data_IF_493349865265
#
_entry.id   IF_493349865265
#
_cell.length_a   1.000
_cell.length_b   1.000
_cell.length_c   1.000
_cell.angle_alpha   90.00
_cell.angle_beta   90.00
_cell.angle_gamma   90.00
#
_symmetry.space_group_name_H-M   'P 1'
#
loop_
_entity.id
_entity.type
_entity.pdbx_description
1 polymer ?
#
# COMPACT_ATOMS: atom_id res chain seq x y z
N UNK A 1 26.51 -25.97 29.59
CA UNK A 1 26.03 -25.51 31.04
C UNK A 1 25.49 -24.25 30.77
N UNK A 2 24.47 -24.10 30.19
CA UNK A 2 23.51 -22.45 31.03
C UNK A 2 24.52 -21.22 30.54
N UNK A 3 24.55 -20.44 29.56
CA UNK A 3 24.20 -18.72 29.65
C UNK A 3 22.97 -18.74 28.25
N UNK A 4 22.13 -17.67 28.80
CA UNK A 4 21.35 -17.32 27.50
C UNK A 4 19.68 -16.94 28.14
N UNK A 5 19.45 -17.72 28.75
CA UNK A 5 17.97 -17.20 29.39
C UNK A 5 17.31 -16.53 30.00
N UNK A 6 18.51 -15.67 30.70
CA UNK A 6 18.49 -14.32 31.70
C UNK A 6 18.28 -12.58 31.12
N UNK A 7 18.49 -12.62 29.71
CA UNK A 7 17.87 -11.62 29.07
C UNK A 7 17.12 -11.12 28.78
N UNK A 8 15.68 -12.16 28.31
CA UNK A 8 14.62 -11.87 27.49
C UNK A 8 13.51 -11.22 28.22
N UNK A 9 13.70 -10.74 29.43
CA UNK A 9 12.68 -10.21 30.58
C UNK A 9 12.99 -8.43 30.39
N UNK A 10 12.67 -8.26 28.89
CA UNK A 10 12.73 -6.34 29.05
C UNK A 10 10.98 -6.68 27.69
N UNK A 11 10.06 -6.55 28.85
CA UNK A 11 9.00 -6.01 28.47
C UNK A 11 8.61 -5.94 26.82
N UNK A 12 8.26 -6.86 26.21
CA UNK A 12 7.45 -7.09 24.95
C UNK A 12 5.98 -6.18 25.52
N UNK A 13 5.80 -4.88 25.15
CA UNK A 13 4.40 -4.73 25.00
C UNK A 13 4.00 -5.41 23.19
N UNK A 14 4.02 -6.85 23.45
CA UNK A 14 3.09 -7.31 22.13
C UNK A 14 1.79 -7.47 22.38
N UNK A 15 1.12 -6.61 21.12
CA UNK A 15 -0.10 -6.15 21.03
C UNK A 15 -0.27 -7.66 20.10
N UNK A 16 -0.80 -8.71 20.81
CA UNK A 16 -0.66 -10.55 20.42
C UNK A 16 -2.46 -10.42 19.71
N UNK A 17 -1.87 -10.27 18.42
CA UNK A 17 -3.18 -10.50 17.44
C UNK A 17 -3.36 -11.84 17.66
N UNK A 18 -4.81 -11.90 18.46
CA UNK A 18 -5.33 -13.10 18.06
C UNK A 18 -6.13 -13.62 16.72
N UNK A 19 -6.08 -14.84 16.40
CA UNK A 19 -6.88 -15.16 15.09
C UNK A 19 -8.25 -15.44 14.78
N UNK A 20 -8.56 -15.92 16.24
CA UNK A 20 -10.15 -16.47 17.00
C UNK A 20 -10.00 -16.17 18.03
N UNK A 21 -11.34 -15.04 18.25
CA UNK A 21 -12.10 -15.23 19.84
C UNK A 21 -13.71 -15.33 19.21
N UNK A 22 -14.06 -17.12 19.01
CA UNK A 22 -15.43 -17.19 19.47
C UNK A 22 -15.75 -17.14 21.02
N UNK A 23 -16.99 -16.57 21.21
CA UNK A 23 -17.79 -16.53 22.36
C UNK A 23 -17.20 -16.30 23.77
N UNK A 24 -16.59 -15.24 24.04
CA UNK A 24 -16.35 -14.61 24.97
C UNK A 24 -17.07 -12.99 24.72
N UNK A 25 -17.99 -12.90 25.01
CA UNK A 25 -18.48 -11.54 25.36
C UNK A 25 -18.52 -10.61 24.08
N UNK A 26 -19.42 -10.32 23.21
CA UNK A 26 -19.95 -9.37 22.32
C UNK A 26 -20.47 -7.60 23.48
N UNK A 27 -19.73 -7.90 24.81
CA UNK A 27 -20.37 -6.74 25.33
C UNK A 27 -19.52 -5.46 25.00
N UNK A 28 -18.40 -4.81 23.74
CA UNK A 28 -18.33 -3.54 23.53
C UNK A 28 -18.84 -3.41 22.17
N UNK A 29 -19.65 -2.66 22.28
CA UNK A 29 -20.50 -1.72 21.16
C UNK A 29 -19.36 -1.33 19.87
N UNK A 30 -17.97 -1.27 19.97
CA UNK A 30 -17.31 -0.46 18.96
C UNK A 30 -16.58 -1.64 18.37
N UNK A 31 -16.45 -1.60 16.91
CA UNK A 31 -15.60 -2.48 16.45
C UNK A 31 -14.93 -1.32 15.54
N UNK A 32 -13.65 -1.79 14.90
CA UNK A 32 -12.57 -1.34 13.76
C UNK A 32 -12.49 -1.98 12.87
N UNK A 33 -12.59 -0.97 11.08
CA UNK A 33 -12.80 -1.63 9.85
C UNK A 33 -11.54 -1.47 9.56
N UNK A 34 -11.06 -2.39 9.09
CA UNK A 34 -9.77 -2.21 8.04
C UNK A 34 -9.95 -2.78 6.61
N UNK A 35 -9.79 -1.88 5.67
CA UNK A 35 -9.54 -1.88 4.14
C UNK A 35 -8.50 -1.75 3.86
N UNK A 36 -8.50 -3.24 3.24
CA UNK A 36 -7.08 -3.69 2.83
C UNK A 36 -6.98 -3.89 1.29
N UNK A 37 -6.80 -3.38 0.12
CA UNK A 37 -6.88 -3.25 -1.12
C UNK A 37 -5.52 -3.94 -1.84
N UNK A 38 -5.26 -4.79 -1.60
CA UNK A 38 -4.80 -5.95 -2.15
C UNK A 38 -4.68 -5.57 -4.14
N UNK A 39 -3.40 -6.21 -4.44
CA UNK A 39 -3.36 -6.07 -6.25
C UNK A 39 -4.46 -7.58 -7.14
N UNK A 40 -4.84 -8.13 -5.92
CA UNK A 40 -5.50 -9.68 -6.42
C UNK A 40 -7.07 -9.36 -5.54
N UNK A 41 -7.09 -9.01 -4.86
CA UNK A 41 -8.29 -9.08 -3.86
C UNK A 41 -8.75 -7.64 -2.63
N UNK A 42 -9.29 -7.30 -3.17
CA UNK A 42 -9.53 -6.31 -1.97
C UNK A 42 -10.40 -6.63 -0.81
N UNK A 43 -10.28 -6.73 0.32
CA UNK A 43 -10.18 -7.36 1.73
C UNK A 43 -11.30 -6.41 2.36
N UNK A 44 -12.46 -6.94 3.65
CA UNK A 44 -12.78 -5.78 4.55
C UNK A 44 -12.59 -6.72 5.68
N UNK A 45 -11.74 -6.64 7.22
CA UNK A 45 -11.85 -7.11 8.12
C UNK A 45 -12.59 -6.22 9.40
N UNK A 46 -13.08 -6.72 10.41
CA UNK A 46 -13.66 -6.33 11.73
C UNK A 46 -12.99 -6.49 12.13
N UNK A 47 -12.40 -5.95 13.74
CA UNK A 47 -11.29 -6.27 14.25
C UNK A 47 -12.38 -5.13 15.88
N UNK A 48 -11.94 -6.03 16.94
CA UNK A 48 -12.33 -5.34 18.39
C UNK A 48 -11.55 -5.65 19.06
N UNK A 49 -11.77 -4.32 20.17
CA UNK A 49 -10.46 -4.28 21.17
C UNK A 49 -11.09 -4.83 22.64
N UNK A 50 -9.84 -6.12 22.84
CA UNK A 50 -9.91 -6.72 24.10
C UNK A 50 -9.17 -6.25 24.99
N UNK A 51 -10.04 -5.79 26.59
CA UNK A 51 -9.40 -5.40 27.42
C UNK A 51 -8.39 -6.08 28.31
N UNK A 52 -7.92 -7.66 27.90
CA UNK A 52 -7.53 -8.18 29.18
C UNK A 52 -7.07 -9.29 28.78
N UNK A 53 -5.74 -10.04 28.41
CA UNK A 53 -4.81 -8.97 28.06
C UNK A 53 -5.30 -7.74 26.77
N UNK A 54 -4.75 -6.54 26.75
CA UNK A 54 -4.93 -5.45 25.67
C UNK A 54 -4.55 -5.83 24.50
N UNK A 55 -5.30 -6.29 23.77
CA UNK A 55 -5.37 -7.07 22.62
C UNK A 55 -6.19 -6.54 21.32
N UNK A 56 -5.92 -6.62 19.98
CA UNK A 56 -6.77 -6.62 18.73
C UNK A 56 -7.05 -7.98 18.40
N UNK A 57 -8.38 -8.38 18.22
CA UNK A 57 -8.87 -9.72 17.63
C UNK A 57 -9.60 -9.34 16.36
N UNK A 58 -9.34 -10.09 15.23
CA UNK A 58 -9.83 -10.40 14.30
C UNK A 58 -11.30 -10.74 14.22
N UNK A 59 -12.63 -10.24 14.44
CA UNK A 59 -13.77 -10.67 14.98
C UNK A 59 -14.27 -11.76 13.36
N UNK A 60 -14.28 -10.77 12.18
CA UNK A 60 -15.03 -10.97 11.15
C UNK A 60 -13.80 -10.75 9.88
N UNK A 61 -13.66 -11.12 8.48
CA UNK A 61 -13.27 -10.83 7.51
C UNK A 61 -14.14 -11.27 6.13
N UNK A 62 -14.51 -10.19 5.40
CA UNK A 62 -15.07 -10.31 3.71
C UNK A 62 -13.91 -10.26 2.80
N UNK A 63 -13.83 -10.78 1.37
CA UNK A 63 -13.04 -10.78 0.33
C UNK A 63 -13.38 -10.67 -0.68
N UNK A 64 -13.14 -9.83 -2.18
CA UNK A 64 -13.30 -9.51 -3.01
C UNK A 64 -12.51 -9.83 -3.83
N UNK A 65 -12.61 -10.65 -5.25
CA UNK A 65 -11.32 -10.37 -6.05
C UNK A 65 -11.02 -9.12 -6.98
N UNK A 66 -10.16 -8.93 -7.43
CA UNK A 66 -9.83 -8.14 -8.00
C UNK A 66 -9.07 -8.21 -9.64
N UNK A 67 -9.97 -7.96 -10.65
CA UNK A 67 -9.56 -8.37 -11.80
C UNK A 67 -8.20 -7.64 -12.36
N UNK A 68 -7.48 -7.81 -12.55
CA UNK A 68 -6.03 -7.64 -13.15
C UNK A 68 -5.82 -7.78 -14.41
N UNK A 69 -5.93 -6.92 -15.49
CA UNK A 69 -5.73 -7.02 -16.56
C UNK A 69 -4.01 -7.07 -17.32
N UNK A 70 -3.49 -8.29 -17.84
CA UNK A 70 -2.60 -8.50 -18.17
C UNK A 70 -2.37 -8.15 -19.65
N UNK A 71 -1.48 -8.17 -20.61
CA UNK A 71 -1.47 -7.59 -21.90
C UNK A 71 0.26 -7.62 -22.62
N UNK A 72 0.70 -8.31 -23.43
CA UNK A 72 2.24 -8.35 -24.16
C UNK A 72 2.65 -7.00 -23.56
N UNK A 73 4.32 -7.25 -23.62
CA UNK A 73 4.78 -6.07 -22.94
C UNK A 73 4.49 -5.34 -21.67
N UNK A 74 4.44 -6.20 -20.81
CA UNK A 74 4.31 -6.18 -19.41
C UNK A 74 3.42 -5.61 -18.98
N UNK A 75 2.06 -5.20 -19.87
CA UNK A 75 0.98 -4.10 -19.20
C UNK A 75 0.44 -4.90 -18.39
N UNK A 76 -0.07 -3.81 -17.20
CA UNK A 76 -0.92 -4.01 -16.36
C UNK A 76 -1.90 -3.72 -15.88
N UNK A 77 -3.24 -3.59 -15.75
CA UNK A 77 -4.04 -2.25 -15.51
C UNK A 77 -5.62 -3.27 -14.58
N UNK A 78 -5.83 -2.31 -14.08
CA UNK A 78 -7.07 -2.24 -13.15
C UNK A 78 -8.36 -1.60 -13.56
N UNK A 79 -9.48 -2.09 -13.70
CA UNK A 79 -10.69 -1.26 -12.94
C UNK A 79 -10.87 -0.36 -12.35
N UNK A 80 -10.19 0.21 -11.78
CA UNK A 80 -10.57 1.45 -10.97
C UNK A 80 -12.19 1.73 -10.58
N UNK A 81 -13.43 1.92 -11.20
CA UNK A 81 -15.21 1.62 -11.21
C UNK A 81 -14.70 -0.28 -10.30
N UNK A 82 -15.04 -1.14 -10.93
CA UNK A 82 -14.53 -2.57 -10.31
C UNK A 82 -13.86 -2.21 -9.04
N UNK A 83 -12.88 -1.50 -8.51
CA UNK A 83 -12.30 -1.66 -7.20
C UNK A 83 -13.31 -0.75 -6.16
N UNK A 84 -13.88 0.33 -6.84
CA UNK A 84 -15.08 0.61 -5.90
C UNK A 84 -16.29 0.04 -5.44
N UNK A 85 -16.74 -0.54 -6.72
CA UNK A 85 -18.33 -1.29 -6.47
C UNK A 85 -17.59 -2.23 -5.45
N UNK A 86 -16.76 -2.63 -5.45
CA UNK A 86 -16.46 -4.53 -4.30
C UNK A 86 -15.77 -3.85 -3.03
N UNK A 87 -15.91 -2.31 -2.80
CA UNK A 87 -15.34 -2.18 -1.89
C UNK A 87 -17.10 -1.78 -1.26
N UNK A 88 -17.79 -0.62 -1.88
CA UNK A 88 -19.21 -1.14 -1.76
C UNK A 88 -20.09 -2.54 -1.50
N UNK A 89 -19.72 -3.21 -1.93
CA UNK A 89 -20.16 -4.35 -1.59
C UNK A 89 -19.45 -5.23 -0.73
N UNK A 90 -18.26 -5.07 -0.41
CA UNK A 90 -17.73 -5.00 1.11
C UNK A 90 -18.21 -4.71 2.30
N UNK A 91 -18.58 -3.18 2.64
CA UNK A 91 -19.17 -2.66 3.13
C UNK A 91 -20.80 -3.31 3.64
N UNK A 92 -21.57 -3.44 2.63
CA UNK A 92 -22.74 -4.47 2.71
C UNK A 92 -22.90 -5.66 3.36
N UNK A 93 -21.33 -5.93 3.19
CA UNK A 93 -21.48 -7.79 4.24
C UNK A 93 -21.25 -7.29 5.06
N UNK A 94 -19.98 -6.41 5.65
CA UNK A 94 -19.63 -5.90 7.03
C UNK A 94 -21.22 -5.64 7.63
N UNK A 95 -21.94 -4.60 6.86
CA UNK A 95 -23.79 -4.27 7.88
C UNK A 95 -24.59 -5.82 8.04
N UNK A 96 -24.13 -5.68 6.96
CA UNK A 96 -25.45 -7.20 6.76
C UNK A 96 -25.09 -8.30 8.10
N UNK A 97 -23.60 -8.73 8.33
CA UNK A 97 -23.09 -9.35 9.41
C UNK A 97 -23.54 -8.98 10.58
N UNK A 98 -23.14 -7.54 11.02
CA UNK A 98 -23.12 -6.63 12.20
C UNK A 98 -24.64 -7.05 12.46
N UNK A 99 -25.35 -6.92 11.34
CA UNK A 99 -27.16 -6.82 11.70
C UNK A 99 -27.35 -8.06 12.52
N UNK A 100 -27.27 -9.56 12.30
CA UNK A 100 -27.15 -10.85 12.30
C UNK A 100 -26.58 -11.24 13.46
N UNK A 101 -25.08 -10.52 14.01
CA UNK A 101 -24.42 -11.36 14.58
C UNK A 101 -23.78 -10.11 16.01
N UNK A 102 -24.32 -8.91 16.27
CA UNK A 102 -24.18 -7.68 17.02
C UNK A 102 -25.56 -7.42 17.89
N UNK A 103 -25.45 -7.27 19.21
CA UNK A 103 -26.60 -6.54 19.75
C UNK A 103 -26.82 -5.18 19.25
N UNK A 104 -27.85 -4.39 19.77
CA UNK A 104 -28.31 -2.82 19.03
C UNK A 104 -27.34 -2.39 19.66
N UNK A 105 -26.59 -1.24 19.09
CA UNK A 105 -26.26 -0.39 19.12
C UNK A 105 -24.77 -0.51 18.55
N UNK A 106 -24.09 -1.83 18.46
CA UNK A 106 -22.87 -2.02 17.52
C UNK A 106 -22.77 -0.97 16.67
N UNK A 107 -21.31 -0.10 16.50
CA UNK A 107 -20.81 0.09 15.61
C UNK A 107 -19.69 0.30 14.85
N UNK A 108 -19.37 0.71 13.89
CA UNK A 108 -18.20 0.80 13.32
C UNK A 108 -17.31 2.26 13.94
N UNK A 109 -16.51 2.24 14.61
CA UNK A 109 -15.99 3.70 14.77
C UNK A 109 -14.91 4.07 14.11
N UNK A 110 -13.98 3.52 13.50
CA UNK A 110 -13.41 4.10 12.13
C UNK A 110 -12.71 3.15 11.18
N UNK A 111 -12.40 3.51 10.06
CA UNK A 111 -11.84 2.95 9.13
C UNK A 111 -10.38 3.27 9.15
N UNK A 112 -9.85 1.65 8.67
CA UNK A 112 -8.06 2.32 8.14
C UNK A 112 -7.62 1.84 6.55
N UNK A 113 -7.55 2.27 6.43
CA UNK A 113 -7.10 1.88 4.57
C UNK A 113 -5.57 1.50 4.38
N UNK A 114 -5.45 0.58 3.77
CA UNK A 114 -4.03 0.18 3.66
C UNK A 114 -4.15 -0.32 2.01
N UNK A 115 -3.47 -0.13 0.87
CA UNK A 115 -3.61 -0.27 -0.57
C UNK A 115 -2.05 -1.24 -1.24
N UNK A 116 -2.28 -1.58 -1.91
CA UNK A 116 -1.19 -1.49 -3.17
C UNK A 116 -0.71 -0.11 -3.33
N UNK A 117 0.42 -0.06 -3.32
CA UNK A 117 1.33 1.49 -4.01
C UNK A 117 1.56 1.65 -4.77
N UNK A 118 1.75 2.71 -5.13
CA UNK A 118 2.25 3.17 -6.57
C UNK A 118 0.92 2.68 -7.85
N UNK A 119 0.05 2.51 -7.75
CA UNK A 119 -0.94 1.90 -8.56
C UNK A 119 -1.78 3.31 -8.81
N UNK A 120 -1.94 3.69 -9.96
CA UNK A 120 -2.30 5.51 -9.92
C UNK A 120 -3.55 4.96 -10.85
N UNK A 121 -4.17 6.28 -9.98
CA UNK A 121 -5.83 6.34 -10.75
C UNK A 121 -5.67 7.72 -11.24
N UNK A 122 -6.62 7.69 -12.22
CA UNK A 122 -7.02 9.03 -13.27
C UNK A 122 -8.38 9.06 -13.27
N UNK A 123 -9.11 10.48 -12.86
CA UNK A 123 -10.49 10.46 -12.69
C UNK A 123 -10.74 11.93 -12.98
N UNK A 124 -11.83 12.65 -13.54
CA UNK A 124 -12.32 13.66 -13.16
C UNK A 124 -13.16 14.21 -12.05
N UNK A 125 -12.89 15.00 -11.56
CA UNK A 125 -13.18 15.77 -10.40
C UNK A 125 -14.93 16.37 -10.44
N UNK A 126 -15.32 16.29 -11.24
CA UNK A 126 -17.14 16.79 -11.66
C UNK A 126 -17.60 15.17 -11.72
N UNK A 127 -17.48 14.49 -12.47
CA UNK A 127 -18.29 13.23 -12.00
C UNK A 127 -17.67 11.91 -11.39
N UNK A 128 -16.62 12.52 -10.68
CA UNK A 128 -16.07 11.03 -10.14
C UNK A 128 -15.75 10.26 -10.64
N UNK A 129 -15.60 9.74 -11.81
CA UNK A 129 -15.11 8.52 -12.93
C UNK A 129 -14.03 8.21 -13.35
N UNK A 130 -13.58 7.11 -13.32
CA UNK A 130 -12.18 7.15 -14.11
C UNK A 130 -12.29 7.21 -15.24
N UNK A 131 -11.54 8.12 -15.80
CA UNK A 131 -10.93 8.17 -17.35
C UNK A 131 -10.30 7.45 -17.80
N UNK A 132 -9.59 6.24 -17.08
CA UNK A 132 -8.91 5.07 -17.40
C UNK A 132 -8.62 4.09 -16.66
N UNK A 133 -8.04 2.56 -17.56
CA UNK A 133 -7.94 1.79 -15.87
C UNK A 133 -6.64 2.26 -14.99
N UNK A 134 -6.90 1.97 -13.93
CA UNK A 134 -5.73 2.20 -13.14
C UNK A 134 -4.40 1.50 -13.83
N UNK A 135 -3.02 2.16 -13.59
CA UNK A 135 -2.15 1.83 -14.16
C UNK A 135 -1.18 1.12 -13.10
N UNK A 136 -0.98 -0.11 -13.03
CA UNK A 136 -0.74 -0.82 -11.59
C UNK A 136 0.69 -1.26 -11.58
N UNK A 137 1.61 -0.84 -10.41
CA UNK A 137 2.63 -1.11 -9.60
C UNK A 137 3.42 -1.77 -10.46
N UNK A 138 3.31 -3.10 -11.09
CA UNK A 138 3.94 -3.96 -11.71
C UNK A 138 3.78 -3.70 -13.09
N UNK A 139 3.05 -2.64 -13.60
CA UNK A 139 2.82 -2.29 -15.34
C UNK A 139 4.63 -1.77 -15.58
N UNK A 140 4.84 -2.32 -17.12
CA UNK A 140 5.74 -1.87 -17.71
C UNK A 140 6.07 -0.94 -18.64
N UNK A 141 4.59 -0.18 -18.97
CA UNK A 141 4.24 0.36 -20.34
C UNK A 141 5.39 1.29 -20.51
N UNK A 142 5.93 2.26 -19.20
CA UNK A 142 6.98 3.03 -19.53
C UNK A 142 8.15 2.77 -19.52
N UNK A 143 8.53 1.71 -19.35
CA UNK A 143 9.66 1.37 -20.07
C UNK A 143 10.87 1.84 -21.05
N UNK A 144 10.33 2.19 -22.11
CA UNK A 144 10.95 2.76 -23.24
C UNK A 144 11.36 4.42 -22.45
N UNK A 145 10.23 5.14 -21.97
CA UNK A 145 9.94 6.20 -21.38
C UNK A 145 11.33 6.46 -20.16
N UNK A 146 11.16 5.24 -19.05
CA UNK A 146 12.58 5.17 -18.43
C UNK A 146 13.72 5.57 -18.91
N UNK A 147 14.06 4.09 -19.78
CA UNK A 147 15.29 4.22 -20.51
C UNK A 147 15.70 5.11 -21.26
N UNK A 148 14.74 6.21 -21.52
CA UNK A 148 15.15 7.14 -22.42
C UNK A 148 15.70 8.45 -21.78
N UNK A 149 14.83 8.22 -20.56
CA UNK A 149 15.25 9.08 -19.34
C UNK A 149 16.50 9.30 -18.82
N UNK A 150 17.11 7.42 -18.41
CA UNK A 150 18.15 7.61 -18.01
C UNK A 150 19.50 7.67 -18.82
N UNK A 151 19.12 7.13 -20.28
CA UNK A 151 20.13 7.07 -21.23
C UNK A 151 20.53 8.68 -21.83
N UNK A 152 19.56 9.96 -20.99
CA UNK A 152 19.92 11.62 -21.21
C UNK A 152 18.68 12.69 -21.70
N UNK A 153 17.50 11.55 -21.36
CA UNK A 153 16.37 12.91 -21.36
C UNK A 153 16.12 13.50 -19.80
N UNK A 154 17.06 12.65 -18.97
CA UNK A 154 17.49 13.13 -18.22
C UNK A 154 18.74 13.44 -17.48
N UNK A 155 19.48 15.10 -17.05
CA UNK A 155 20.73 14.72 -17.33
C UNK A 155 20.51 14.31 -15.65
N UNK A 156 22.25 13.30 -15.72
CA UNK A 156 22.76 12.80 -14.76
C UNK A 156 22.42 13.47 -13.21
N UNK A 157 23.07 14.88 -13.19
CA UNK A 157 23.10 15.93 -11.93
C UNK A 157 21.15 15.48 -11.15
N UNK A 158 20.10 15.87 -12.18
CA UNK A 158 18.94 16.02 -11.83
C UNK A 158 18.74 14.13 -11.73
N UNK A 159 19.17 13.48 -12.14
CA UNK A 159 18.95 12.14 -12.05
C UNK A 159 18.93 12.07 -9.90
N UNK A 160 20.76 12.13 -10.32
CA UNK A 160 21.02 12.04 -8.31
C UNK A 160 20.02 13.47 -7.40
N UNK A 161 19.76 14.46 -8.02
CA UNK A 161 18.58 15.10 -6.97
C UNK A 161 17.35 14.34 -6.79
N UNK A 162 16.63 13.68 -8.39
CA UNK A 162 15.60 13.55 -7.80
C UNK A 162 15.36 12.21 -6.55
N UNK A 163 16.99 11.35 -6.73
CA UNK A 163 16.92 9.69 -6.24
C UNK A 163 17.38 10.83 -4.49
N UNK A 164 17.29 12.00 -4.30
CA UNK A 164 17.99 12.52 -3.16
C UNK A 164 16.75 12.82 -2.49
N UNK A 165 16.43 13.48 -3.02
CA UNK A 165 15.03 14.61 -2.78
C UNK A 165 13.61 13.29 -2.43
N UNK A 166 13.61 12.43 -3.34
CA UNK A 166 12.20 11.32 -3.78
C UNK A 166 12.76 9.92 -2.81
N UNK A 167 14.22 9.62 -2.62
CA UNK A 167 14.24 8.39 -2.30
C UNK A 167 14.47 7.26 -3.26
N UNK A 168 14.01 7.82 -4.50
CA UNK A 168 13.54 6.59 -5.26
C UNK A 168 14.38 6.88 -6.48
N UNK A 169 14.81 5.96 -7.31
CA UNK A 169 15.52 5.65 -8.54
C UNK A 169 14.55 6.07 -9.78
N UNK A 170 15.13 6.43 -10.81
CA UNK A 170 14.22 6.36 -11.87
C UNK A 170 14.31 4.63 -11.88
N UNK A 171 12.34 4.71 -12.19
CA UNK A 171 11.89 2.95 -12.44
C UNK A 171 10.42 3.26 -12.96
N UNK A 172 9.70 2.14 -13.58
CA UNK A 172 8.44 2.04 -14.00
C UNK A 172 7.68 1.76 -12.82
N UNK A 173 8.13 1.31 -11.73
CA UNK A 173 7.29 1.04 -10.84
C UNK A 173 6.50 2.00 -10.19
N UNK A 174 7.17 3.59 -9.92
CA UNK A 174 6.56 4.14 -9.62
C UNK A 174 5.41 5.30 -10.20
N UNK A 175 5.03 6.44 -9.12
CA UNK A 175 3.72 6.89 -9.66
C UNK A 175 4.10 7.67 -10.92
N UNK A 176 4.84 8.81 -10.81
CA UNK A 176 5.65 9.65 -11.84
C UNK A 176 5.65 9.17 -13.28
N UNK A 177 6.01 8.16 -13.86
CA UNK A 177 6.37 7.61 -15.48
C UNK A 177 4.73 7.21 -15.53
N UNK A 178 4.07 7.00 -14.47
CA UNK A 178 2.14 6.33 -14.89
C UNK A 178 1.63 7.75 -15.54
N UNK A 179 1.62 8.42 -14.56
CA UNK A 179 1.38 10.14 -14.73
C UNK A 179 1.54 10.80 -15.72
N UNK A 180 3.04 10.83 -16.15
CA UNK A 180 3.74 11.30 -17.46
C UNK A 180 3.04 10.67 -18.74
N UNK A 181 2.33 9.54 -18.50
CA UNK A 181 2.42 9.17 -20.04
C UNK A 181 0.92 8.83 -20.01
N UNK A 182 0.17 8.80 -18.66
CA UNK A 182 -1.71 9.11 -18.82
C UNK A 182 -1.54 10.83 -19.52
N UNK A 183 -0.90 11.32 -18.94
CA UNK A 183 -0.85 12.66 -19.83
C UNK A 183 -0.32 12.93 -21.35
N UNK A 184 0.34 11.79 -21.75
CA UNK A 184 0.68 11.83 -22.97
C UNK A 184 0.33 11.24 -23.81
N UNK A 185 -0.10 9.90 -23.76
CA UNK A 185 -0.87 8.99 -24.74
C UNK A 185 -2.66 8.71 -24.27
N UNK A 186 -2.83 9.39 -23.23
CA UNK A 186 -4.31 9.23 -22.81
C UNK A 186 -5.34 10.44 -23.17
N UNK A 187 -6.18 10.50 -24.16
CA UNK A 187 -6.72 11.77 -24.75
C UNK A 187 -7.55 11.80 -23.61
N UNK A 188 -8.58 11.01 -23.28
CA UNK A 188 -9.60 11.43 -22.18
C UNK A 188 -8.62 12.19 -20.64
N UNK A 189 -7.28 11.58 -20.76
CA UNK A 189 -6.74 12.02 -19.61
C UNK A 189 -6.35 13.36 -19.85
N UNK A 190 -5.33 13.48 -20.87
CA UNK A 190 -5.01 15.13 -21.15
C UNK A 190 -6.16 16.00 -21.38
N UNK A 191 -7.82 15.52 -22.06
CA UNK A 191 -8.60 16.52 -22.17
C UNK A 191 -9.69 16.96 -20.84
N UNK A 192 -9.36 15.93 -19.75
CA UNK A 192 -9.69 16.40 -18.80
C UNK A 192 -8.59 17.22 -17.53
N UNK A 193 -6.92 17.05 -18.45
CA UNK A 193 -6.28 17.71 -17.69
C UNK A 193 -6.09 19.47 -18.32
N UNK A 194 -6.66 19.59 -19.27
CA UNK A 194 -6.53 21.30 -19.70
C UNK A 194 -7.93 21.97 -19.88
N UNK A 195 -8.85 20.97 -19.00
CA UNK A 195 -10.22 21.27 -18.46
C UNK A 195 -9.87 22.17 -17.22
N UNK A 196 -8.75 21.25 -16.46
CA UNK A 196 -8.71 21.44 -14.97
C UNK A 196 -9.94 20.56 -14.02
N UNK A 197 -10.28 19.60 -14.73
CA UNK A 197 -11.03 18.65 -13.81
C UNK A 197 -10.07 17.44 -14.01
N UNK A 198 -9.19 16.91 -14.36
CA UNK A 198 -8.30 15.74 -13.93
C UNK A 198 -8.05 16.16 -12.38
N UNK A 199 -7.75 14.83 -12.06
CA UNK A 199 -7.74 13.97 -10.43
C UNK A 199 -6.60 13.65 -10.67
N UNK A 200 -5.74 13.10 -9.65
CA UNK A 200 -4.77 11.98 -10.01
C UNK A 200 -4.23 11.44 -8.65
N UNK A 201 -4.22 10.02 -8.25
CA UNK A 201 -3.63 9.36 -6.90
C UNK A 201 -3.30 8.27 -6.49
N UNK A 202 -3.12 7.64 -5.81
CA UNK A 202 -2.76 6.47 -5.44
C UNK A 202 -4.10 6.01 -5.31
N UNK A 203 -4.67 4.18 -4.90
CA UNK A 203 -5.09 3.68 -4.89
C UNK A 203 -6.33 4.52 -3.51
N UNK A 204 -5.62 4.71 -1.77
CA UNK A 204 -5.75 5.66 -1.13
C UNK A 204 -6.42 6.51 -1.23
N UNK A 205 -5.61 7.56 -2.19
CA UNK A 205 -6.13 8.75 -2.83
C UNK A 205 -7.35 8.88 -3.34
N UNK A 206 -7.76 7.40 -4.51
CA UNK A 206 -8.79 7.35 -5.07
C UNK A 206 -10.36 7.09 -3.91
N UNK A 207 -9.58 6.04 -2.86
CA UNK A 207 -10.94 5.70 -2.65
C UNK A 207 -11.37 6.63 -1.07
N UNK A 208 -10.08 6.85 -0.69
CA UNK A 208 -10.44 8.66 0.27
C UNK A 208 -11.01 9.43 -0.37
N UNK A 209 -10.78 9.92 -1.95
CA UNK A 209 -11.71 10.41 -2.69
C UNK A 209 -13.10 10.01 -2.96
N UNK A 210 -13.34 8.72 -3.22
CA UNK A 210 -14.81 8.20 -2.79
C UNK A 210 -15.50 7.95 -1.68
N UNK A 211 -15.10 7.77 -1.02
CA UNK A 211 -15.61 7.57 0.49
C UNK A 211 -15.85 9.34 0.75
N UNK A 212 -15.17 10.38 0.85
CA UNK A 212 -15.94 11.63 1.21
C UNK A 212 -16.77 12.28 0.36
N UNK A 213 -17.40 11.07 -0.61
CA UNK A 213 -18.65 11.79 -1.55
C UNK A 213 -17.75 12.75 -2.55
N UNK A 214 -16.16 12.52 -2.73
CA UNK A 214 -15.79 13.05 -3.94
C UNK A 214 -15.55 14.58 -3.69
N UNK A 215 -15.46 14.55 -1.77
CA UNK A 215 -14.52 16.03 -1.62
C UNK A 215 -13.26 16.22 -1.00
N UNK A 216 -12.98 15.27 -0.47
CA UNK A 216 -11.24 15.28 0.20
C UNK A 216 -10.48 14.49 -1.41
N UNK A 217 -9.69 15.03 -2.04
CA UNK A 217 -8.99 14.65 -2.42
C UNK A 217 -7.55 14.65 -1.94
N UNK A 218 -7.15 13.51 -0.97
CA UNK A 218 -6.24 13.96 -0.06
C UNK A 218 -4.97 12.43 -0.08
N UNK A 219 -4.05 11.94 0.62
CA UNK A 219 -3.04 11.06 -0.10
C UNK A 219 -2.10 11.25 0.79
N UNK A 220 -2.14 9.91 1.35
CA UNK A 220 -1.19 9.41 2.82
C UNK A 220 0.14 9.41 2.45
N UNK A 221 1.31 10.13 3.54
CA UNK A 221 2.53 10.48 3.35
C UNK A 221 3.45 8.96 2.63
N UNK A 222 2.94 8.18 3.55
CA UNK A 222 3.64 6.76 3.47
C UNK A 222 3.24 6.37 1.75
N UNK A 223 2.55 6.52 0.87
CA UNK A 223 1.50 6.35 -0.49
C UNK A 223 2.51 7.48 -1.12
N UNK A 224 2.41 9.02 -0.72
CA UNK A 224 2.77 10.27 -1.28
C UNK A 224 4.57 9.74 -1.46
N UNK A 225 5.46 9.01 -0.33
CA UNK A 225 6.92 8.91 -0.82
C UNK A 225 6.91 8.22 -2.07
N UNK A 226 5.98 6.77 -2.40
CA UNK A 226 6.12 6.03 -3.70
C UNK A 226 6.19 6.82 -4.71
N UNK A 227 5.11 8.16 -4.69
CA UNK A 227 5.23 8.69 -6.34
C UNK A 227 6.51 9.27 -7.40
N UNK A 228 7.67 9.26 -6.30
CA UNK A 228 8.62 9.84 -7.14
C UNK A 228 8.58 11.38 -7.40
N UNK A 229 7.54 11.93 -6.69
CA UNK A 229 7.53 13.50 -6.59
C UNK A 229 7.35 14.20 -5.40
N UNK A 230 7.14 13.52 -4.17
CA UNK A 230 7.11 14.24 -3.00
C UNK A 230 9.09 14.25 -2.30
N UNK A 231 8.68 15.29 -1.76
CA UNK A 231 10.57 15.10 -0.69
C UNK A 231 10.21 14.68 0.14
N UNK A 232 11.26 14.01 0.53
CA UNK A 232 10.72 13.26 1.75
C UNK A 232 11.01 13.70 3.26
N UNK A 233 11.57 14.86 2.81
CA UNK A 233 12.12 16.09 3.82
C UNK A 233 11.02 16.76 4.41
N UNK A 234 10.39 17.59 3.66
CA UNK A 234 10.24 18.51 3.39
C UNK A 234 8.16 18.16 3.69
N UNK A 235 7.95 16.67 3.26
CA UNK A 235 6.73 16.11 3.07
C UNK A 235 5.48 16.91 2.10
N UNK A 236 6.26 17.52 1.09
CA UNK A 236 5.61 18.19 0.19
C UNK A 236 5.82 17.71 -1.04
N UNK A 237 4.94 18.22 -2.16
CA UNK A 237 5.44 17.99 -3.20
C UNK A 237 6.68 18.68 -4.12
N UNK A 238 7.28 18.11 -4.55
CA UNK A 238 8.96 18.72 -5.41
C UNK A 238 8.71 19.57 -6.29
N UNK A 239 9.01 20.70 -6.35
CA UNK A 239 8.29 21.51 -7.78
C UNK A 239 9.47 21.37 -8.89
N UNK A 240 10.91 20.65 -8.74
CA UNK A 240 11.57 20.18 -9.84
C UNK A 240 11.42 18.63 -9.93
N UNK A 241 10.79 18.10 -8.96
CA UNK A 241 10.64 16.78 -9.92
C UNK A 241 9.21 17.01 -10.53
N UNK A 242 8.29 17.60 -10.33
CA UNK A 242 6.65 18.35 -11.15
C UNK A 242 7.50 18.57 -12.48
N UNK A 243 8.25 19.21 -12.45
CA UNK A 243 8.56 20.11 -13.50
C UNK A 243 9.49 18.95 -14.85
N UNK A 244 10.16 17.98 -13.90
CA UNK A 244 11.29 17.34 -14.29
C UNK A 244 10.52 15.86 -15.30
N UNK A 245 8.84 15.64 -14.88
CA UNK A 245 7.59 15.09 -15.32
C UNK A 245 6.85 15.42 -15.60
N UNK A 246 6.87 16.84 -16.39
CA UNK A 246 6.10 17.01 -16.42
C UNK A 246 4.40 17.70 -16.22
N UNK A 247 4.39 16.79 -14.48
CA UNK A 247 3.59 17.17 -13.74
C UNK A 247 2.60 18.28 -13.40
N UNK A 248 1.49 18.85 -13.58
CA UNK A 248 0.87 20.25 -13.07
C UNK A 248 0.79 20.12 -11.46
N UNK A 249 0.76 20.53 -10.60
CA UNK A 249 0.61 20.35 -9.62
C UNK A 249 -0.83 20.24 -9.24
N UNK A 250 -1.51 20.69 -9.81
CA UNK A 250 -3.37 21.28 -9.47
C UNK A 250 -3.96 19.97 -9.39
N UNK A 251 -3.52 18.75 -10.12
CA UNK A 251 -3.97 17.45 -10.18
C UNK A 251 -3.85 16.44 -9.46
N UNK A 252 -2.58 17.04 -8.14
CA UNK A 252 -2.00 16.28 -7.30
C UNK A 252 -3.05 16.73 -6.15
N UNK A 253 -2.86 15.37 -4.73
CA UNK A 253 -3.71 15.17 -3.61
C UNK A 253 -3.18 16.26 -3.02
N UNK A 254 -3.67 16.29 -1.73
CA UNK A 254 -2.69 16.77 -0.53
C UNK A 254 -2.17 15.90 0.07
N UNK A 255 -0.78 16.04 0.43
CA UNK A 255 -0.56 14.91 1.32
C UNK A 255 -0.83 15.40 2.91
N UNK A 256 -1.28 14.25 3.42
CA UNK A 256 -1.61 14.14 5.08
C UNK A 256 -1.09 12.90 6.14
N UNK A 257 -0.58 12.95 7.36
CA UNK A 257 -0.44 11.83 8.00
C UNK A 257 -1.28 10.23 7.55
N UNK A 258 -0.54 9.76 8.16
CA UNK A 258 -1.01 8.01 8.40
C UNK A 258 -1.90 7.68 9.39
N UNK A 259 -1.75 8.50 10.51
CA UNK A 259 -2.96 8.42 11.28
C UNK A 259 -3.18 10.05 12.05
N UNK A 260 -4.77 9.72 12.26
CA UNK A 260 -5.66 11.68 12.65
C UNK A 260 -6.46 10.87 13.32
N UNK A 261 -7.36 11.70 14.28
CA UNK A 261 -8.71 11.84 14.35
C UNK A 261 -9.65 11.43 14.16
N UNK A 262 -9.47 12.43 12.68
CA UNK A 262 -10.54 12.07 11.31
C UNK A 262 -9.49 12.68 10.13
N UNK A 263 -8.82 11.93 9.16
CA UNK A 263 -8.54 12.03 7.82
C UNK A 263 -9.60 12.44 6.83
N UNK A 264 -10.85 11.98 6.62
CA UNK A 264 -12.26 11.93 6.00
C UNK A 264 -12.82 11.12 6.83
N UNK A 265 -14.67 11.74 6.36
CA UNK A 265 -15.31 10.76 6.71
C UNK A 265 -16.53 10.46 5.65
N UNK A 266 -17.00 9.25 5.74
CA UNK A 266 -17.68 8.11 4.93
C UNK A 266 -18.99 9.07 4.70
N UNK A 267 -19.28 9.36 3.70
CA UNK A 267 -20.35 10.07 2.89
C UNK A 267 -20.94 9.58 1.43
N UNK A 268 -20.82 8.19 1.48
CA UNK A 268 -21.07 7.87 -0.32
C UNK A 268 -22.42 7.02 -0.18
N UNK A 269 -23.53 7.44 0.24
CA UNK A 269 -24.66 6.63 0.62
C UNK A 269 -24.01 4.69 0.74
N UNK A 270 -23.56 4.65 1.83
CA UNK A 270 -22.97 3.29 1.93
C UNK A 270 -23.59 2.96 3.62
N UNK A 271 -23.28 1.84 3.87
CA UNK A 271 -23.92 1.67 5.22
C UNK A 271 -23.21 1.79 6.88
N UNK A 272 -21.94 2.14 6.04
CA UNK A 272 -20.96 3.08 7.03
C UNK A 272 -20.66 4.45 6.85
N UNK A 273 -21.64 5.54 6.11
CA UNK A 273 -21.53 6.60 6.23
C UNK A 273 -21.45 7.04 7.69
N UNK A 274 -20.74 8.53 7.59
CA UNK A 274 -20.22 9.04 9.25
C UNK A 274 -19.38 7.99 9.53
N UNK A 275 -18.99 7.30 9.26
CA UNK A 275 -17.60 6.66 10.40
C UNK A 275 -16.38 7.67 9.56
N UNK A 276 -15.30 7.64 10.59
CA UNK A 276 -14.23 8.35 10.37
C UNK A 276 -13.24 7.80 9.69
N UNK A 277 -12.72 7.81 8.58
CA UNK A 277 -11.40 7.27 7.97
C UNK A 277 -10.22 7.69 9.38
N UNK A 278 -9.40 7.07 9.88
CA UNK A 278 -8.50 7.37 10.89
C UNK A 278 -7.26 6.67 10.77
N UNK A 279 -6.95 6.14 9.87
CA UNK A 279 -5.65 5.32 9.39
C UNK A 279 -5.40 5.43 7.63
N UNK A 280 -4.35 5.43 7.80
CA UNK A 280 -4.13 5.07 5.74
C UNK A 280 -3.09 5.18 5.99
N UNK A 281 -1.97 3.65 5.10
CA UNK A 281 -0.92 3.28 4.96
C UNK A 281 -0.93 2.51 3.93
N UNK A 282 0.36 2.57 3.34
CA UNK A 282 0.98 1.42 2.27
C UNK A 282 0.68 0.21 2.86
N UNK A 283 1.07 -0.40 1.78
CA UNK A 283 0.61 -1.97 2.12
C UNK A 283 1.86 -2.56 2.84
N UNK A 284 2.95 -2.25 2.55
CA UNK A 284 3.76 -2.37 2.84
C UNK A 284 4.93 -2.20 4.14
N UNK A 285 4.18 -0.64 4.62
CA UNK A 285 4.50 0.08 5.97
C UNK A 285 3.33 0.01 6.38
N UNK A 286 2.45 -0.37 6.29
CA UNK A 286 0.88 -1.03 7.23
C UNK A 286 1.45 -2.36 7.79
N UNK A 287 2.20 -2.91 7.00
CA UNK A 287 2.62 -4.79 7.49
C UNK A 287 3.76 -4.31 8.42
N UNK A 288 4.52 -3.48 8.40
CA UNK A 288 5.78 -3.16 9.42
C UNK A 288 5.30 -2.83 10.49
N UNK A 289 4.67 -1.78 10.71
CA UNK A 289 3.65 -1.14 11.27
C UNK A 289 2.82 -2.34 12.50
N UNK A 290 2.16 -3.36 11.68
CA UNK A 290 1.03 -4.10 12.40
C UNK A 290 1.85 -5.44 12.75
N UNK A 291 3.28 -5.56 12.52
CA UNK A 291 3.99 -6.57 12.85
C UNK A 291 4.88 -6.09 14.29
N UNK A 292 4.42 -4.62 14.51
CA UNK A 292 5.13 -4.36 15.77
C UNK A 292 6.33 -3.54 15.60
N UNK A 293 7.04 -3.22 14.59
CA UNK A 293 8.16 -2.97 13.99
C UNK A 293 8.58 -1.64 14.20
N UNK A 294 8.01 -0.82 15.63
CA UNK A 294 8.01 0.51 15.85
C UNK A 294 9.70 1.30 16.14
N UNK A 295 10.00 0.49 16.79
CA UNK A 295 11.75 0.90 17.24
C UNK A 295 12.45 0.99 15.72
N UNK A 296 13.53 2.03 15.80
CA UNK A 296 14.84 1.77 14.76
C UNK A 296 15.38 0.67 14.51
N UNK A 297 15.68 0.24 13.85
CA UNK A 297 16.33 -1.03 13.30
C UNK A 297 15.54 -2.52 13.58
N UNK A 298 14.52 -2.15 13.54
CA UNK A 298 13.50 -3.08 13.64
C UNK A 298 13.26 -3.39 12.30
N UNK A 299 12.67 -4.56 11.88
CA UNK A 299 12.69 -4.99 10.52
C UNK A 299 11.56 -6.56 10.23
N UNK A 300 11.00 -6.01 8.57
CA UNK A 300 10.15 -7.30 8.37
C UNK A 300 10.49 -7.82 6.79
N UNK A 301 10.49 -8.97 6.55
CA UNK A 301 10.30 -9.38 5.12
C UNK A 301 8.63 -10.32 5.10
N UNK A 302 8.09 -9.64 3.94
CA UNK A 302 6.83 -10.37 4.02
C UNK A 302 7.06 -11.12 2.69
N UNK A 303 7.08 -12.42 2.66
CA UNK A 303 6.82 -12.97 1.55
C UNK A 303 5.42 -13.18 0.68
N UNK A 304 5.24 -12.99 -0.66
CA UNK A 304 4.51 -13.64 -1.54
C UNK A 304 5.09 -13.77 -2.53
N UNK A 305 4.31 -13.08 -4.00
CA UNK A 305 5.04 -13.87 -5.45
C UNK A 305 5.80 -12.69 -5.58
N UNK A 306 6.88 -11.65 -4.72
CA UNK A 306 7.88 -11.21 -4.06
C UNK A 306 8.04 -11.12 -2.72
N UNK A 307 9.51 -10.67 -2.68
CA UNK A 307 9.90 -10.65 -0.88
C UNK A 307 9.68 -8.86 -0.95
N UNK A 308 9.71 -7.91 0.04
CA UNK A 308 9.59 -6.61 0.62
C UNK A 308 10.27 -7.00 1.46
N UNK A 309 11.31 -6.38 2.15
CA UNK A 309 12.45 -6.38 2.97
C UNK A 309 11.94 -4.64 3.84
N UNK A 310 11.57 -4.63 4.45
CA UNK A 310 11.39 -2.84 5.22
C UNK A 310 12.04 -2.77 6.97
N UNK A 311 12.76 -1.60 6.33
CA UNK A 311 13.53 -1.75 8.02
C UNK A 311 13.14 -0.36 8.36
N UNK A 312 12.53 0.06 9.40
CA UNK A 312 12.63 0.92 10.29
C UNK A 312 13.65 2.06 10.80
N UNK A 313 14.32 3.18 10.28
CA UNK A 313 15.55 3.92 10.64
C UNK A 313 14.60 5.00 11.50
N UNK A 314 13.61 5.13 12.39
CA UNK A 314 13.58 6.12 12.98
C UNK A 314 13.23 7.54 12.25
N UNK A 315 13.50 8.62 12.75
CA UNK A 315 12.95 10.06 12.19
C UNK A 315 13.97 10.88 11.33
N UNK A 316 14.81 9.92 10.86
CA UNK A 316 16.00 10.61 10.03
C UNK A 316 15.91 9.68 8.60
N UNK A 317 16.42 10.69 7.69
CA UNK A 317 16.17 9.84 6.42
C UNK A 317 17.66 9.47 5.91
N UNK A 318 17.51 7.95 5.71
CA UNK A 318 18.42 7.37 5.49
C UNK A 318 19.20 7.00 3.68
N UNK A 319 19.58 7.43 3.00
CA UNK A 319 20.04 7.58 1.68
C UNK A 319 20.59 6.19 1.93
N UNK A 320 20.16 5.49 0.47
CA UNK A 320 20.66 4.24 0.43
C UNK A 320 22.06 3.93 -0.32
N UNK A 321 22.98 3.35 -0.03
CA UNK A 321 24.25 3.26 -0.94
C UNK A 321 24.13 2.04 -1.42
N UNK A 322 23.43 1.17 -1.85
CA UNK A 322 23.56 0.01 -2.52
C UNK A 322 22.67 -0.38 -2.98
N UNK A 323 21.49 0.76 -3.74
CA UNK A 323 19.96 0.59 -4.28
C UNK A 323 18.84 0.16 -3.28
N UNK A 324 18.60 -0.11 -2.70
CA UNK A 324 17.51 -0.03 -1.50
C UNK A 324 16.89 1.27 -1.39
N UNK A 325 15.55 1.55 -1.85
CA UNK A 325 14.43 2.67 -1.60
C UNK A 325 14.85 3.14 -0.46
N UNK A 326 14.93 4.31 -0.32
CA UNK A 326 14.19 5.81 1.18
C UNK A 326 13.30 5.54 0.76
N UNK A 327 12.14 5.30 1.86
CA UNK A 327 10.52 6.25 1.97
C UNK A 327 10.20 6.55 3.61
N UNK A 328 9.01 6.76 3.24
CA UNK A 328 8.64 7.19 4.30
C UNK A 328 7.86 5.74 5.09
N UNK A 329 8.20 5.48 6.62
CA UNK A 329 7.33 4.61 7.05
C UNK A 329 6.08 4.96 7.87
N UNK A 330 5.94 6.25 8.39
CA UNK A 330 4.34 6.89 8.69
C UNK A 330 4.91 7.85 9.68
N UNK A 331 3.39 8.84 9.74
CA UNK A 331 3.35 9.87 10.31
C UNK A 331 1.79 9.28 11.63
N UNK A 332 2.04 9.19 13.13
CA UNK A 332 1.32 8.98 13.78
C UNK A 332 0.62 9.60 14.15
N UNK A 333 0.12 10.75 13.37
CA UNK A 333 -0.26 12.98 14.43
C UNK A 333 -0.09 13.61 13.72
N UNK A 334 -0.97 14.44 12.97
CA UNK A 334 0.27 15.19 12.57
C UNK A 334 1.17 16.23 13.02
N UNK A 335 1.65 16.66 14.45
CA UNK A 335 2.42 16.83 15.12
C UNK A 335 3.80 16.08 15.57
N UNK A 336 3.07 14.67 15.06
CA UNK A 336 4.20 13.37 15.63
C UNK A 336 5.33 13.62 14.19
N UNK A 337 6.72 13.17 14.60
CA UNK A 337 7.40 12.72 13.99
C UNK A 337 7.15 11.81 12.40
N UNK A 338 8.16 12.28 11.30
CA UNK A 338 8.18 11.00 10.00
C UNK A 338 8.90 9.99 10.55
N UNK A 339 8.36 8.98 10.57
CA UNK A 339 9.29 7.90 10.69
C UNK A 339 9.54 7.05 9.06
N UNK A 340 10.72 7.41 9.12
CA UNK A 340 11.62 7.06 7.62
C UNK A 340 11.61 4.87 7.94
N UNK A 341 11.73 4.31 6.65
CA UNK A 341 12.31 3.27 6.00
C UNK A 341 13.20 2.80 4.95
N UNK A 342 14.06 1.73 5.27
CA UNK A 342 14.74 1.17 4.32
C UNK A 342 13.86 0.32 3.54
N UNK A 343 13.53 0.10 1.92
CA UNK A 343 13.11 -1.25 1.62
C UNK A 343 13.58 -1.76 0.78
N UNK A 344 14.04 -2.88 0.18
CA UNK A 344 14.61 -3.56 -0.40
C UNK A 344 13.26 -4.65 -1.18
N UNK A 345 13.64 -5.23 -2.23
CA UNK A 345 12.66 -5.41 -2.90
C UNK A 345 12.68 -7.00 -4.04
N UNK A 346 12.68 -7.94 -3.41
CA UNK A 346 12.90 -9.32 -4.44
C UNK A 346 11.77 -9.29 -5.46
N UNK A 347 12.00 -9.59 -6.79
CA UNK A 347 10.78 -9.23 -7.79
C UNK A 347 10.72 -11.17 -7.92
N UNK A 348 11.20 -11.96 -7.74
CA UNK A 348 11.12 -13.51 -7.65
C UNK A 348 11.36 -14.14 -6.42
N UNK A 349 10.14 -14.29 -5.71
CA UNK A 349 10.60 -15.28 -4.40
C UNK A 349 9.29 -16.37 -4.21
N UNK A 350 8.24 -16.28 -4.26
CA UNK A 350 6.94 -17.20 -4.47
C UNK A 350 6.69 -17.75 -5.39
N UNK A 351 6.98 -16.68 -6.53
CA UNK A 351 6.50 -16.65 -7.87
C UNK A 351 7.47 -17.74 -9.23
N UNK A 352 9.42 -17.96 -8.27
CA UNK A 352 10.11 -18.89 -8.28
C UNK A 352 9.79 -20.22 -7.84
N UNK A 353 9.13 -20.25 -6.89
CA UNK A 353 8.28 -21.76 -6.40
C UNK A 353 7.17 -22.11 -7.26
N UNK A 354 6.38 -21.29 -7.25
CA UNK A 354 5.03 -21.35 -8.13
C UNK A 354 5.87 -21.71 -9.58
N UNK A 355 6.58 -21.13 -10.37
CA UNK A 355 7.47 -21.30 -11.60
C UNK A 355 7.97 -23.08 -11.17
N UNK A 356 8.61 -23.16 -10.65
CA UNK A 356 9.21 -24.81 -10.27
C UNK A 356 8.17 -25.71 -10.62
N UNK A 357 6.91 -25.59 -9.89
CA UNK A 357 5.98 -26.44 -9.52
C UNK A 357 5.10 -26.37 -11.36
N UNK A 358 4.59 -25.07 -11.73
CA UNK A 358 3.63 -25.60 -12.85
C UNK A 358 4.61 -25.11 -13.92
N UNK A 359 5.56 -24.62 -14.62
CA UNK A 359 5.92 -24.67 -15.40
C UNK A 359 7.24 -25.81 -15.84
N UNK A 360 7.85 -25.42 -14.89
CA UNK A 360 9.15 -26.65 -14.92
C UNK A 360 8.76 -28.04 -14.66
N UNK A 361 7.72 -28.18 -14.12
CA UNK A 361 7.40 -29.79 -13.37
C UNK A 361 8.24 -30.02 -12.52
N UNK A 362 9.14 -29.82 -12.09
CA UNK A 362 10.08 -30.39 -10.94
C UNK A 362 9.49 -30.76 -9.76
N UNK A 363 8.82 -30.17 -9.71
CA UNK A 363 7.94 -30.61 -7.99
C UNK A 363 6.25 -30.75 -8.02
N UNK A 364 5.60 -31.55 -7.44
CA UNK A 364 3.81 -31.22 -7.46
C UNK A 364 3.40 -30.34 -6.71
N UNK A 365 4.20 -30.04 -5.42
CA UNK A 365 3.45 -28.99 -4.60
C UNK A 365 4.68 -28.39 -3.95
N UNK A 366 4.47 -27.18 -2.99
CA UNK A 366 4.98 -26.76 -1.71
C UNK A 366 5.74 -27.28 -0.95
N UNK A 367 4.61 -28.63 -0.55
CA UNK A 367 5.45 -29.20 0.41
C UNK A 367 6.48 -30.76 -0.44
N UNK A 368 6.36 -30.95 -1.06
CA UNK A 368 7.23 -31.65 -2.34
C UNK A 368 8.21 -30.91 -2.05
N UNK A 369 8.43 -29.87 -2.52
CA UNK A 369 9.98 -28.88 -2.85
C UNK A 369 10.58 -29.03 -1.39
N UNK A 370 9.92 -28.55 -0.42
CA UNK A 370 10.10 -28.60 0.90
C UNK A 370 11.11 -30.60 1.24
N UNK A 371 10.86 -31.25 0.89
CA UNK A 371 11.11 -32.81 1.38
C UNK A 371 12.20 -32.92 0.65
N UNK A 372 12.10 -32.71 -1.05
CA UNK A 372 13.35 -32.83 -1.60
C UNK A 372 14.30 -32.33 -1.65
N UNK A 373 14.00 -30.61 -1.26
CA UNK A 373 15.19 -30.15 -0.51
C UNK A 373 15.93 -30.04 0.52
N UNK A 374 14.97 -30.74 1.70
CA UNK A 374 15.67 -31.75 2.84
C UNK A 374 16.28 -32.82 2.47
N UNK A 375 15.90 -33.52 1.50
CA UNK A 375 16.37 -34.58 1.13
C UNK A 375 17.94 -34.51 0.84
N UNK A 376 18.92 -33.72 0.47
CA UNK A 376 20.29 -33.43 0.13
C UNK A 376 20.91 -32.50 1.44
N UNK A 377 22.08 -32.45 1.64
CA UNK A 377 22.43 -31.63 2.52
C UNK A 377 23.23 -30.31 2.31
N UNK A 378 23.65 -29.68 0.71
CA UNK A 378 23.49 -28.64 0.09
C UNK A 378 23.30 -28.39 -1.38
N UNK A 379 24.09 -27.72 -1.81
CA UNK A 379 23.66 -27.60 -3.47
C UNK A 379 24.85 -28.63 -4.17
N UNK A 380 25.73 -29.12 -3.68
CA UNK A 380 27.07 -29.03 -4.28
C UNK A 380 27.94 -28.45 -5.22
N UNK A 381 27.43 -27.28 -4.99
CA UNK A 381 27.83 -25.80 -5.72
C UNK A 381 26.93 -25.69 -6.74
N UNK A 382 25.78 -25.90 -7.14
CA UNK A 382 24.77 -25.79 -7.91
C UNK A 382 24.11 -24.32 -7.56
N UNK A 383 24.01 -23.30 -8.18
CA UNK A 383 23.76 -21.87 -8.12
C UNK A 383 22.37 -21.31 -8.89
N UNK A 384 21.18 -21.25 -8.92
CA UNK A 384 20.13 -20.98 -9.96
C UNK A 384 19.31 -19.83 -9.39
#
# INVERSE_FOLDING_TARGET
>A
PLPLLALLACSFRLLTFRPDCVAASLMSSRFFAALDQGTSSSRIALYKHVSSPPSVCKVTSFSRPVRVESRPGGIASADARSIWLDTLHLFGSLSSWMSEHCEGGAVVASLGITNQRETTVFWDAETGEPLTDAILWLDRRTSSTIDGWKAGGIPPVEQQRLQRVTGLPLACYFSNGKIHHALTNVPAVAEAAAANRLRVGTIDSWLMYRLSGKRDHLIEVSNASRTGLMDLKTREWDDGALATFGVPRGILPRIVESSSACLTTINCDSPLDGVPVTGVLGDQQAALLGQGCVEPGDVKCTYGTGCFMLQNTGDTVHPSQSGLLTTVGWQLGADAPLTYALEGAIAVCGAGVNWLINDMGLVSSVAQLNEEAASVSDTNGCTF
#
